data_IF_151559697553
#
_entry.id   IF_151559697553
#
_cell.length_a   1.000
_cell.length_b   1.000
_cell.length_c   1.000
_cell.angle_alpha   90.00
_cell.angle_beta   90.00
_cell.angle_gamma   90.00
#
_symmetry.space_group_name_H-M   'P 1'
#
loop_
_entity.id
_entity.type
_entity.pdbx_description
1 polymer ?
#
# COMPACT_ATOMS: atom_id res chain seq x y z
N UNK A 1 -12.33 -0.01 -10.14
CA UNK A 1 -10.71 0.73 -10.61
C UNK A 1 -10.67 0.14 -11.52
N UNK A 2 -10.18 -1.36 -12.03
CA UNK A 2 -9.49 -1.76 -12.94
C UNK A 2 -10.46 -1.52 -14.66
N UNK A 3 -11.81 -1.51 -14.51
CA UNK A 3 -12.69 -1.34 -15.61
C UNK A 3 -12.44 0.05 -16.22
N UNK A 4 -12.47 0.80 -15.00
CA UNK A 4 -11.63 2.50 -15.70
C UNK A 4 -10.61 2.77 -16.04
N UNK A 5 -9.26 2.28 -15.02
CA UNK A 5 -8.10 2.64 -14.98
C UNK A 5 -7.11 1.59 -16.32
N UNK A 6 -7.56 0.21 -16.01
CA UNK A 6 -7.18 -0.65 -16.53
C UNK A 6 -6.42 -1.35 -15.79
N UNK A 7 -6.04 -2.87 -15.58
CA UNK A 7 -5.19 -3.99 -14.78
C UNK A 7 -4.12 -3.17 -14.60
N UNK A 8 -3.79 -3.06 -12.91
CA UNK A 8 -2.37 -2.41 -12.78
C UNK A 8 -1.00 -4.05 -13.20
N UNK A 9 -0.61 -2.75 -13.63
CA UNK A 9 1.16 -3.49 -14.38
C UNK A 9 2.32 -3.14 -13.50
N UNK A 10 3.26 -4.01 -13.39
CA UNK A 10 4.69 -3.75 -12.35
C UNK A 10 4.76 -2.63 -13.28
N UNK A 11 5.79 -1.27 -12.16
CA UNK A 11 5.55 -0.16 -12.70
C UNK A 11 7.06 0.21 -11.57
N UNK A 12 7.95 1.18 -12.31
CA UNK A 12 9.00 1.71 -10.87
C UNK A 12 8.20 2.95 -10.85
N UNK A 13 8.20 3.52 -9.44
CA UNK A 13 7.57 5.14 -8.95
C UNK A 13 9.21 5.46 -8.02
N UNK A 14 9.68 6.93 -8.79
CA UNK A 14 10.20 7.82 -8.12
C UNK A 14 9.89 8.05 -7.00
N UNK A 15 10.72 7.75 -5.91
CA UNK A 15 10.69 8.19 -4.45
C UNK A 15 11.44 9.40 -3.53
N UNK A 16 12.26 10.12 -5.31
CA UNK A 16 13.17 11.24 -4.99
C UNK A 16 12.43 12.16 -5.50
N UNK A 17 12.76 13.76 -5.22
CA UNK A 17 12.15 14.90 -5.72
C UNK A 17 12.80 14.70 -7.11
N UNK A 18 11.39 15.60 -8.22
CA UNK A 18 11.66 15.85 -9.15
C UNK A 18 11.25 17.47 -9.28
N UNK A 19 12.06 18.60 -10.06
CA UNK A 19 11.88 19.56 -10.09
C UNK A 19 10.93 20.10 -10.55
N UNK A 20 10.56 21.22 -9.96
CA UNK A 20 8.88 22.12 -10.41
C UNK A 20 8.05 22.34 -9.70
N UNK A 21 6.71 23.03 -9.67
CA UNK A 21 5.79 23.12 -9.10
C UNK A 21 5.20 21.52 -8.43
N UNK A 22 4.62 21.81 -7.82
CA UNK A 22 4.02 20.12 -7.10
C UNK A 22 2.74 20.09 -6.33
N UNK A 23 1.70 18.99 -6.61
CA UNK A 23 1.13 18.70 -5.82
C UNK A 23 1.24 17.57 -5.26
N UNK A 24 0.90 17.27 -3.99
CA UNK A 24 0.82 15.88 -2.97
C UNK A 24 -0.58 15.69 -2.90
N UNK A 25 -1.06 14.37 -3.35
CA UNK A 25 -2.10 13.68 -3.43
C UNK A 25 -2.47 12.96 -2.93
N UNK A 26 -3.03 12.53 -1.43
CA UNK A 26 -3.06 11.34 -0.68
C UNK A 26 -4.64 11.09 -0.09
N UNK A 27 -4.81 9.91 0.25
CA UNK A 27 -6.24 9.35 0.65
C UNK A 27 -6.20 7.90 -0.34
N UNK A 28 -7.45 7.54 -1.41
CA UNK A 28 -7.01 6.39 -1.42
C UNK A 28 -8.05 6.55 -2.86
N UNK A 29 -8.94 7.99 -2.96
CA UNK A 29 -9.73 7.79 -4.32
C UNK A 29 -8.90 8.26 -5.20
N UNK A 30 -8.96 6.90 -6.12
CA UNK A 30 -8.53 6.88 -7.56
C UNK A 30 -9.16 8.16 -8.49
N UNK A 31 -10.62 8.38 -8.11
CA UNK A 31 -11.68 9.26 -8.92
C UNK A 31 -11.08 10.75 -9.10
N UNK A 32 -10.57 10.88 -7.89
CA UNK A 32 -9.71 12.42 -7.43
C UNK A 32 -8.70 12.43 -7.85
N UNK A 33 -7.46 11.47 -8.18
CA UNK A 33 -6.78 11.36 -8.42
C UNK A 33 -6.28 11.81 -9.93
N UNK A 34 -7.90 10.74 -10.68
CA UNK A 34 -7.72 11.25 -12.00
C UNK A 34 -8.39 12.88 -12.75
N UNK A 35 -9.16 12.80 -12.14
CA UNK A 35 -9.78 14.72 -12.39
C UNK A 35 -8.73 15.41 -11.74
N UNK A 36 -7.63 15.54 -10.79
CA UNK A 36 -7.00 16.14 -10.72
C UNK A 36 -5.54 16.02 -11.57
N UNK A 37 -5.25 15.17 -11.90
CA UNK A 37 -4.52 14.90 -13.16
C UNK A 37 -5.00 15.36 -14.50
N UNK A 38 -6.22 15.33 -14.67
CA UNK A 38 -6.56 15.63 -16.35
C UNK A 38 -6.47 17.52 -16.12
N UNK A 39 -6.80 18.34 -14.63
CA UNK A 39 -7.01 19.80 -14.82
C UNK A 39 -5.40 20.45 -14.35
N UNK A 40 -4.77 19.43 -13.77
CA UNK A 40 -3.22 19.81 -13.77
C UNK A 40 -2.45 19.69 -15.16
N UNK A 41 -3.41 19.08 -16.22
CA UNK A 41 -2.64 18.72 -17.73
C UNK A 41 -2.34 19.91 -18.44
N UNK A 42 -0.79 20.21 -18.70
CA UNK A 42 -0.63 21.41 -19.33
C UNK A 42 -0.22 22.66 -18.38
N UNK A 43 0.08 22.43 -17.54
CA UNK A 43 0.14 23.35 -16.21
C UNK A 43 1.55 23.68 -15.72
N UNK A 44 2.28 23.02 -15.57
CA UNK A 44 3.67 22.94 -15.18
C UNK A 44 3.41 22.34 -14.25
N UNK A 45 2.72 21.51 -13.55
CA UNK A 45 2.61 21.37 -12.13
C UNK A 45 2.77 19.51 -12.09
N UNK A 46 3.80 19.13 -11.43
CA UNK A 46 4.35 17.89 -10.90
C UNK A 46 3.04 17.30 -10.06
N UNK A 47 2.42 16.08 -10.31
CA UNK A 47 1.28 15.65 -9.14
C UNK A 47 2.36 14.49 -8.85
N UNK A 48 1.96 14.05 -6.96
CA UNK A 48 2.92 12.98 -6.64
C UNK A 48 1.52 12.59 -5.59
N UNK A 49 1.69 11.16 -5.51
CA UNK A 49 1.15 10.21 -4.60
C UNK A 49 1.60 10.53 -3.45
N UNK A 50 0.44 9.87 -2.33
CA UNK A 50 1.45 10.05 -0.68
C UNK A 50 0.66 8.44 -0.08
N UNK A 51 1.34 7.95 0.60
CA UNK A 51 0.47 6.86 1.18
C UNK A 51 0.06 5.73 0.37
N UNK A 52 -1.46 5.82 0.64
CA UNK A 52 -2.24 4.52 -0.16
C UNK A 52 -2.53 5.19 -2.01
N UNK A 53 -1.46 6.07 -2.29
CA UNK A 53 -2.33 6.38 -3.97
C UNK A 53 -0.80 5.74 -4.51
N UNK A 54 0.47 5.47 -3.28
CA UNK A 54 0.98 5.01 -4.44
C UNK A 54 0.93 3.79 -5.50
N UNK A 55 -0.21 2.84 -5.10
CA UNK A 55 -0.58 2.20 -6.57
C UNK A 55 -1.44 2.64 -8.00
N UNK A 56 -1.50 4.18 -7.26
CA UNK A 56 -2.51 4.67 -8.86
C UNK A 56 -1.11 4.76 -9.67
N UNK A 57 -0.08 4.58 -9.46
CA UNK A 57 0.90 4.53 -10.22
C UNK A 57 1.21 3.37 -11.52
N UNK A 58 0.62 2.08 -10.62
CA UNK A 58 0.45 0.97 -11.58
C UNK A 58 -0.34 0.85 -12.92
N UNK A 59 -1.15 1.68 -12.39
CA UNK A 59 -2.45 1.81 -13.76
C UNK A 59 -2.20 2.48 -15.07
N UNK A 60 -2.16 1.95 -15.89
CA UNK A 60 -1.82 2.17 -17.88
C UNK A 60 -2.56 3.13 -18.04
N UNK A 61 -3.74 3.75 -17.30
CA UNK A 61 -4.44 5.14 -18.19
C UNK A 61 -4.07 5.83 -17.54
N UNK A 62 -3.45 6.22 -16.28
CA UNK A 62 -3.11 7.18 -15.65
C UNK A 62 -1.40 7.16 -15.89
N UNK A 63 -0.68 6.45 -15.51
CA UNK A 63 0.63 6.69 -16.41
C UNK A 63 0.82 7.06 -17.70
N UNK A 64 -0.10 6.16 -18.74
CA UNK A 64 0.84 6.59 -20.05
C UNK A 64 0.12 8.25 -20.37
N UNK A 65 -1.15 8.61 -19.62
CA UNK A 65 -1.39 9.54 -20.02
C UNK A 65 -1.25 10.76 -19.10
N UNK A 66 -0.37 10.47 -18.06
CA UNK A 66 -0.18 11.84 -17.62
C UNK A 66 1.00 11.30 -17.17
N UNK A 67 2.19 12.33 -17.88
CA UNK A 67 3.65 12.35 -17.48
C UNK A 67 4.57 13.07 -16.20
N UNK A 68 3.36 13.97 -15.68
CA UNK A 68 3.17 15.03 -14.77
C UNK A 68 2.73 14.03 -13.70
N UNK A 69 2.38 12.93 -13.68
CA UNK A 69 2.38 12.00 -12.34
C UNK A 69 3.38 11.38 -12.11
N UNK A 70 4.72 11.92 -11.55
CA UNK A 70 5.92 11.81 -11.19
C UNK A 70 6.47 10.81 -10.42
N UNK A 71 5.53 10.59 -9.19
CA UNK A 71 6.12 9.91 -8.16
C UNK A 71 5.75 9.28 -7.07
N UNK A 72 5.95 8.85 -6.25
CA UNK A 72 5.36 8.80 -4.21
C UNK A 72 6.30 9.62 -3.83
N UNK A 73 5.79 10.50 -2.83
CA UNK A 73 6.48 11.19 -2.31
C UNK A 73 6.10 10.78 -0.34
N UNK A 74 7.20 10.53 0.41
CA UNK A 74 7.28 10.14 2.08
C UNK A 74 6.72 8.79 1.89
N UNK A 75 6.21 8.54 3.20
CA UNK A 75 5.46 6.46 3.84
C UNK A 75 4.17 6.50 3.91
N UNK A 76 4.29 5.84 5.20
CA UNK A 76 3.26 6.22 6.04
C UNK A 76 2.47 7.04 6.29
N UNK A 77 0.88 7.14 6.38
CA UNK A 77 -0.10 8.93 6.89
C UNK A 77 0.46 8.69 8.20
N UNK A 78 1.16 8.38 9.27
CA UNK A 78 1.44 8.83 10.62
C UNK A 78 2.72 9.96 10.25
N UNK A 79 3.59 9.46 9.33
CA UNK A 79 4.49 10.28 8.78
C UNK A 79 3.75 12.02 8.72
N UNK A 80 2.73 12.00 8.15
CA UNK A 80 2.48 13.47 7.46
C UNK A 80 3.20 14.94 8.22
N UNK A 81 3.21 14.57 9.19
CA UNK A 81 2.90 16.09 9.55
C UNK A 81 4.37 16.70 9.60
N UNK A 82 5.43 15.59 9.63
CA UNK A 82 6.92 15.72 8.94
C UNK A 82 6.79 16.33 7.49
N UNK A 83 6.26 14.91 6.87
CA UNK A 83 6.71 15.41 5.28
C UNK A 83 5.86 15.94 4.53
N UNK A 84 4.62 16.53 5.44
CA UNK A 84 3.94 17.61 4.59
C UNK A 84 4.34 19.43 4.69
N UNK A 85 4.75 19.21 6.07
CA UNK A 85 5.67 20.25 6.24
C UNK A 85 7.28 20.38 5.59
N UNK A 86 7.91 19.50 4.70
CA UNK A 86 8.47 19.41 4.48
C UNK A 86 8.34 19.54 2.53
N UNK A 87 7.47 18.86 2.16
CA UNK A 87 6.70 18.72 0.98
C UNK A 87 6.46 20.69 0.18
N UNK A 88 7.06 21.19 -0.65
CA UNK A 88 6.86 22.56 -0.86
C UNK A 88 5.44 22.42 -1.94
N UNK A 89 4.98 21.96 -1.74
CA UNK A 89 3.78 22.27 -2.59
C UNK A 89 2.42 21.75 -2.21
N UNK A 90 1.61 22.03 -2.70
CA UNK A 90 -0.27 22.02 -2.28
C UNK A 90 -0.87 20.82 -2.03
N UNK A 91 -0.90 20.35 -0.86
CA UNK A 91 -1.59 18.97 -0.50
C UNK A 91 -3.00 18.61 -0.67
N UNK A 92 -3.24 17.75 -1.19
CA UNK A 92 -4.91 17.16 -1.22
C UNK A 92 -5.22 15.85 -1.01
N UNK A 93 -6.11 15.86 0.53
CA UNK A 93 -6.89 14.70 1.16
C UNK A 93 -8.12 14.01 0.60
N UNK A 94 -8.02 13.22 -0.06
CA UNK A 94 -9.04 12.65 -0.37
C UNK A 94 -9.89 11.78 0.41
N UNK A 95 -9.10 10.69 1.18
CA UNK A 95 -9.92 10.31 2.18
C UNK A 95 -9.22 9.99 3.64
N UNK A 96 -9.31 9.27 4.77
CA UNK A 96 -8.56 9.00 5.81
C UNK A 96 -6.94 8.46 5.15
N UNK A 97 -5.73 8.40 5.79
CA UNK A 97 -5.69 9.15 7.23
C UNK A 97 -5.13 10.25 7.47
N UNK A 98 -6.12 12.07 7.62
CA UNK A 98 -5.61 12.99 7.88
C UNK A 98 -5.22 13.41 9.46
N UNK A 99 -4.05 13.36 9.92
CA UNK A 99 -3.90 14.28 11.05
C UNK A 99 -4.18 15.43 11.16
N UNK A 100 -3.98 16.19 12.51
CA UNK A 100 -3.65 17.38 12.72
C UNK A 100 -2.88 18.24 12.25
N UNK A 101 -3.52 18.87 11.01
CA UNK A 101 -2.21 20.01 9.97
C UNK A 101 -1.56 20.83 10.84
N UNK A 102 -0.42 20.76 10.74
CA UNK A 102 0.72 21.96 11.48
C UNK A 102 0.26 22.98 10.80
N UNK A 103 0.80 24.29 11.50
CA UNK A 103 0.86 25.66 11.11
C UNK A 103 1.78 25.50 9.81
N UNK A 104 2.79 24.87 9.56
CA UNK A 104 3.93 24.79 8.67
C UNK A 104 3.31 24.69 7.29
N UNK A 105 2.22 23.96 6.97
CA UNK A 105 1.31 23.66 5.84
C UNK A 105 -0.41 23.54 5.90
N UNK A 106 -0.77 24.44 7.19
CA UNK A 106 -2.30 24.43 6.70
C UNK A 106 -2.92 25.19 6.14
N UNK A 107 -2.21 26.39 5.25
CA UNK A 107 -2.60 27.23 4.75
C UNK A 107 -2.32 26.72 2.82
N UNK A 108 -2.27 25.47 3.03
CA UNK A 108 -1.91 24.87 1.83
C UNK A 108 -2.29 23.35 1.25
N UNK A 109 -2.76 22.73 2.35
CA UNK A 109 -3.44 21.47 2.63
C UNK A 109 -4.82 21.57 2.40
N UNK A 110 -5.97 21.01 1.57
CA UNK A 110 -7.22 20.62 1.08
C UNK A 110 -7.77 19.87 1.35
N UNK A 111 -8.76 19.92 1.88
CA UNK A 111 -9.32 18.10 2.09
C UNK A 111 -11.08 18.12 0.97
N UNK A 112 -11.25 16.69 0.35
CA UNK A 112 -12.35 16.76 -0.53
C UNK A 112 -12.91 15.61 0.11
N UNK A 113 -14.28 15.11 -0.35
CA UNK A 113 -15.16 13.68 -0.08
C UNK A 113 -15.58 13.96 1.65
N UNK A 114 -15.30 12.89 2.01
CA UNK A 114 -15.65 13.24 3.43
C UNK A 114 -14.36 13.63 4.46
N UNK A 115 -13.63 13.53 3.90
CA UNK A 115 -12.20 14.54 4.83
C UNK A 115 -12.45 16.30 5.25
N UNK A 116 -12.79 16.30 6.38
CA UNK A 116 -12.83 17.76 6.84
C UNK A 116 -11.82 17.77 8.01
N UNK A 117 -11.17 19.24 8.26
CA UNK A 117 -10.59 19.59 9.29
C UNK A 117 -10.96 21.04 9.51
N UNK A 118 -11.01 21.53 10.42
CA UNK A 118 -10.97 22.78 11.40
C UNK A 118 -10.40 24.11 10.43
N UNK A 119 -10.51 25.01 10.06
CA UNK A 119 -9.86 25.68 9.28
C UNK A 119 -8.79 25.68 8.08
N UNK A 120 -9.37 24.27 7.50
CA UNK A 120 -9.11 24.10 6.05
C UNK A 120 -9.55 24.01 5.05
N UNK A 121 -9.08 24.11 4.05
CA UNK A 121 -10.28 24.59 2.67
C UNK A 121 -10.58 22.92 2.29
N UNK A 122 -12.01 23.44 2.08
CA UNK A 122 -12.93 22.05 1.53
C UNK A 122 -12.91 22.13 0.25
N UNK A 123 -12.51 21.02 -0.59
CA UNK A 123 -13.02 21.28 -2.45
C UNK A 123 -14.40 20.25 -2.05
N UNK A 124 -15.47 20.96 -3.05
CA UNK A 124 -16.77 20.37 -2.63
C UNK A 124 -16.87 19.36 -3.69
N UNK A 125 -17.83 18.47 -3.64
CA UNK A 125 -18.04 18.01 -4.84
C UNK A 125 -18.80 16.83 -4.10
N UNK A 126 -19.60 15.77 -4.99
CA UNK A 126 -19.79 14.46 -4.62
C UNK A 126 -18.74 13.28 -5.36
N UNK A 127 -18.96 12.18 -4.51
CA UNK A 127 -18.27 10.79 -4.98
C UNK A 127 -18.43 10.65 -6.34
N UNK A 128 -18.02 10.36 -7.50
CA UNK A 128 -18.38 9.79 -8.86
C UNK A 128 -18.73 11.55 -9.96
N UNK A 129 -18.75 12.87 -9.27
CA UNK A 129 -18.72 14.12 -10.18
C UNK A 129 -17.28 14.71 -10.16
N UNK A 130 -17.24 15.04 -11.24
CA UNK A 130 -15.83 15.81 -11.30
C UNK A 130 -16.22 17.27 -10.52
N UNK A 131 -15.04 16.89 -9.70
CA UNK A 131 -14.51 18.32 -8.83
C UNK A 131 -13.66 18.93 -9.07
N UNK A 132 -14.05 20.17 -8.45
CA UNK A 132 -13.02 21.51 -9.43
C UNK A 132 -11.90 21.70 -8.48
N UNK A 133 -10.75 21.61 -9.23
CA UNK A 133 -9.71 21.82 -8.29
C UNK A 133 -8.71 22.88 -8.47
N UNK A 134 -9.55 23.77 -8.91
CA UNK A 134 -8.58 25.10 -9.21
C UNK A 134 -7.92 25.73 -7.79
N UNK A 135 -8.54 25.73 -6.83
CA UNK A 135 -7.91 26.58 -5.49
C UNK A 135 -6.63 25.41 -5.07
N UNK A 136 -6.51 24.11 -5.14
CA UNK A 136 -5.46 23.63 -5.35
C UNK A 136 -4.16 23.75 -6.16
N UNK A 137 -4.50 23.99 -7.31
CA UNK A 137 -4.04 24.04 -8.36
C UNK A 137 -3.07 25.57 -8.58
N UNK A 138 -4.17 26.46 -8.41
CA UNK A 138 -3.19 27.68 -8.27
C UNK A 138 -2.40 27.88 -6.90
N UNK A 139 -2.83 27.39 -5.77
CA UNK A 139 -2.01 27.07 -4.50
C UNK A 139 -0.67 26.74 -4.81
N UNK A 140 -0.65 25.57 -5.49
CA UNK A 140 0.57 25.03 -5.72
C UNK A 140 1.66 25.93 -6.86
N UNK A 141 0.59 26.61 -8.01
CA UNK A 141 1.68 27.52 -8.61
C UNK A 141 2.06 28.36 -7.97
N UNK A 142 1.59 29.10 -6.85
CA UNK A 142 2.06 30.27 -5.88
C UNK A 142 3.33 29.90 -5.18
N UNK A 143 3.16 28.80 -4.53
CA UNK A 143 4.50 27.66 -4.10
C UNK A 143 5.82 27.81 -4.55
N UNK A 144 6.93 27.30 -3.97
CA UNK A 144 8.01 27.52 -4.72
C UNK A 144 7.94 26.21 -5.32
N UNK A 145 7.95 24.65 -5.07
CA UNK A 145 7.93 23.81 -5.33
C UNK A 145 9.12 23.39 -5.17
N UNK A 146 9.44 22.19 -5.45
CA UNK A 146 10.96 21.78 -5.52
C UNK A 146 11.85 22.71 -6.51
N UNK A 147 12.90 22.96 -6.03
CA UNK A 147 13.77 23.78 -6.56
C UNK A 147 15.26 22.91 -6.91
N UNK A 148 15.42 21.90 -6.67
CA UNK A 148 16.27 20.84 -6.36
C UNK A 148 15.80 19.93 -7.31
N UNK A 149 16.92 18.76 -7.96
CA UNK A 149 16.46 17.42 -8.52
C UNK A 149 17.71 16.87 -7.94
N UNK A 150 18.04 15.36 -7.78
CA UNK A 150 19.18 14.38 -7.49
C UNK A 150 19.22 13.88 -9.50
N UNK A 151 20.52 14.13 -9.52
CA UNK A 151 21.20 13.61 -11.11
C UNK A 151 20.18 12.25 -11.38
N UNK A 152 19.91 11.81 -12.56
CA UNK A 152 18.79 10.68 -12.65
C UNK A 152 19.98 9.12 -12.07
N UNK A 153 20.98 9.14 -12.35
CA UNK A 153 21.82 8.20 -11.51
C UNK A 153 21.77 7.98 -10.30
N UNK A 154 21.21 8.82 -9.67
CA UNK A 154 21.24 8.74 -7.90
C UNK A 154 19.55 8.90 -7.88
N UNK A 155 18.94 9.13 -8.71
CA UNK A 155 17.18 8.66 -8.49
C UNK A 155 16.67 6.90 -7.99
N UNK A 156 16.13 7.17 -6.81
CA UNK A 156 15.66 6.11 -6.40
C UNK A 156 13.76 5.87 -6.52
N UNK A 157 14.16 4.39 -6.70
CA UNK A 157 12.60 4.35 -7.32
C UNK A 157 12.41 2.80 -6.68
N UNK A 158 10.49 2.57 -6.73
CA UNK A 158 10.08 1.85 -5.65
C UNK A 158 9.16 0.63 -6.86
N UNK A 159 9.27 -0.74 -6.55
CA UNK A 159 8.27 -1.12 -7.51
C UNK A 159 6.72 -1.24 -7.19
N UNK A 160 5.75 -0.97 -7.81
CA UNK A 160 3.92 -0.97 -7.35
C UNK A 160 3.43 -2.09 -8.87
N UNK A 161 2.56 -2.20 -8.49
CA UNK A 161 1.34 -2.87 -9.72
C UNK A 161 1.60 -4.43 -9.88
N UNK A 162 1.54 -4.90 -8.58
CA UNK A 162 1.51 -6.20 -8.75
C UNK A 162 0.01 -6.86 -8.30
N UNK A 163 -0.86 -6.22 -8.96
CA UNK A 163 -2.61 -6.78 -8.30
C UNK A 163 -2.64 -8.29 -9.37
N UNK A 164 -3.75 -8.88 -9.35
CA UNK A 164 -4.22 -9.87 -9.67
C UNK A 164 -3.96 -10.45 -10.96
N UNK A 165 -4.20 -9.51 -11.85
CA UNK A 165 -3.66 -9.74 -13.35
C UNK A 165 -2.17 -9.90 -13.70
N UNK A 166 -1.61 -9.12 -12.77
CA UNK A 166 0.05 -8.96 -13.84
C UNK A 166 0.54 -10.39 -12.77
N UNK A 167 0.10 -11.05 -11.23
CA UNK A 167 0.57 -12.28 -10.93
C UNK A 167 -0.24 -13.26 -11.11
N UNK A 168 -1.11 -13.46 -11.50
CA UNK A 168 -1.87 -14.45 -12.86
C UNK A 168 -1.30 -14.77 -13.52
N UNK A 169 -0.68 -13.61 -14.79
CA UNK A 169 0.06 -13.75 -15.49
C UNK A 169 0.95 -14.14 -15.55
N UNK A 170 2.07 -14.44 -14.42
CA UNK A 170 3.21 -15.42 -14.36
C UNK A 170 2.86 -16.58 -13.38
N UNK A 171 1.91 -17.17 -13.08
CA UNK A 171 1.33 -18.01 -12.60
C UNK A 171 2.36 -19.27 -12.94
N UNK A 172 2.10 -19.39 -13.97
CA UNK A 172 2.72 -20.48 -14.20
C UNK A 172 4.17 -21.03 -14.18
N UNK A 173 4.69 -19.80 -14.26
CA UNK A 173 5.82 -19.12 -13.62
C UNK A 173 6.49 -19.67 -11.99
N UNK A 174 5.18 -19.30 -11.57
CA UNK A 174 5.08 -18.92 -9.98
C UNK A 174 5.29 -20.96 -9.16
N UNK A 175 4.39 -21.43 -10.06
CA UNK A 175 3.81 -22.87 -10.05
C UNK A 175 5.56 -23.52 -10.58
N UNK A 176 6.07 -23.53 -10.73
CA UNK A 176 7.27 -24.39 -11.32
C UNK A 176 8.25 -23.73 -10.52
N UNK A 177 8.38 -22.55 -10.07
CA UNK A 177 9.24 -22.29 -8.82
C UNK A 177 8.99 -23.67 -7.92
N UNK A 178 7.43 -23.32 -7.35
CA UNK A 178 7.39 -24.35 -6.06
C UNK A 178 7.67 -25.52 -6.33
N UNK A 179 7.01 -26.06 -7.73
CA UNK A 179 7.78 -27.67 -8.20
C UNK A 179 9.07 -27.75 -8.15
N UNK A 180 9.97 -27.03 -8.63
CA UNK A 180 11.49 -27.21 -8.45
C UNK A 180 12.00 -26.66 -7.50
N UNK A 181 11.13 -26.48 -6.57
CA UNK A 181 12.13 -25.75 -4.86
C UNK A 181 12.45 -24.97 -4.89
N UNK A 182 12.47 -24.26 -5.75
CA UNK A 182 13.14 -22.65 -5.63
C UNK A 182 12.08 -21.49 -4.78
N UNK A 183 10.89 -21.78 -4.97
CA UNK A 183 10.01 -21.46 -3.90
C UNK A 183 9.39 -21.88 -2.97
N UNK A 184 9.81 -21.52 -1.65
CA UNK A 184 9.62 -22.66 -0.35
C UNK A 184 8.32 -21.91 0.13
N UNK A 185 7.89 -20.84 0.05
CA UNK A 185 7.11 -20.05 1.25
C UNK A 185 6.65 -18.74 0.46
N UNK A 186 5.44 -18.52 1.22
CA UNK A 186 5.01 -16.75 0.46
C UNK A 186 4.50 -16.52 1.91
N UNK A 187 4.96 -14.94 1.89
CA UNK A 187 4.43 -14.42 3.25
C UNK A 187 3.73 -13.32 2.47
N UNK A 188 2.26 -12.89 3.33
CA UNK A 188 1.47 -11.59 2.85
C UNK A 188 1.91 -10.85 4.29
N UNK A 189 2.36 -9.97 4.07
CA UNK A 189 3.08 -9.00 5.51
C UNK A 189 2.29 -7.84 4.89
N UNK A 190 1.61 -7.38 5.46
CA UNK A 190 0.35 -5.68 5.21
C UNK A 190 -0.96 -5.19 5.97
N UNK A 191 -1.79 -4.41 5.30
CA UNK A 191 -2.63 -3.98 5.76
C UNK A 191 -2.22 -2.58 6.31
N UNK A 192 -2.60 -2.27 7.62
CA UNK A 192 -2.75 -0.45 7.76
C UNK A 192 -1.40 -0.22 8.68
N UNK A 193 -0.89 0.83 8.49
CA UNK A 193 0.42 1.01 9.68
C UNK A 193 -0.01 2.19 10.54
N UNK A 194 0.71 2.68 11.47
CA UNK A 194 0.47 3.56 12.78
C UNK A 194 1.86 3.48 13.17
N UNK A 195 1.71 4.80 14.18
CA UNK A 195 3.22 5.61 15.06
C UNK A 195 3.84 4.38 15.89
N UNK A 196 2.85 3.34 16.26
CA UNK A 196 3.37 2.60 17.67
C UNK A 196 4.23 2.16 17.46
N UNK A 197 6.23 2.20 18.00
CA UNK A 197 7.20 1.66 17.88
C UNK A 197 6.93 -0.04 17.63
N UNK A 198 6.07 -0.71 17.85
CA UNK A 198 6.42 -1.97 18.34
C UNK A 198 5.67 -2.43 16.93
N UNK A 199 5.42 -1.52 15.71
CA UNK A 199 5.14 -1.87 14.36
C UNK A 199 6.22 -2.51 13.25
N UNK A 200 7.48 -1.57 14.21
CA UNK A 200 8.77 -1.67 13.44
C UNK A 200 8.66 -3.60 13.56
N UNK A 201 8.03 -4.18 14.01
CA UNK A 201 7.89 -5.38 14.12
C UNK A 201 7.97 -6.24 12.96
N UNK A 202 6.68 -5.15 11.72
CA UNK A 202 6.62 -6.00 10.55
C UNK A 202 7.62 -6.16 9.42
N UNK A 203 8.32 -4.80 9.53
CA UNK A 203 9.43 -4.52 8.53
C UNK A 203 11.02 -5.73 8.86
N UNK A 204 10.80 -6.48 10.56
CA UNK A 204 11.73 -7.47 10.79
C UNK A 204 11.23 -8.36 10.38
N UNK A 205 10.05 -8.66 10.41
CA UNK A 205 9.60 -10.01 10.00
C UNK A 205 9.86 -10.14 8.57
N UNK A 206 9.29 -9.15 7.87
CA UNK A 206 10.03 -9.29 5.93
C UNK A 206 11.49 -9.03 5.81
N UNK A 207 12.21 -8.62 6.66
CA UNK A 207 14.02 -9.00 6.46
C UNK A 207 14.44 -10.62 7.00
N UNK A 208 13.35 -10.76 7.98
CA UNK A 208 14.01 -12.52 8.56
C UNK A 208 13.16 -13.35 7.51
N UNK A 209 12.80 -12.92 6.53
CA UNK A 209 12.24 -14.05 5.64
C UNK A 209 13.46 -14.61 4.39
N UNK A 210 13.12 -15.93 4.47
CA UNK A 210 14.71 -16.85 3.69
C UNK A 210 14.21 -16.39 2.04
N UNK A 211 15.65 -16.35 1.42
CA UNK A 211 15.84 -15.99 0.18
C UNK A 211 15.02 -16.62 -0.59
N UNK A 212 14.48 -17.82 -0.96
CA UNK A 212 13.67 -18.87 -1.04
C UNK A 212 12.36 -18.91 -1.39
N UNK A 213 11.88 -17.38 -0.68
CA UNK A 213 10.32 -17.20 -0.23
C UNK A 213 9.94 -15.87 -1.61
N UNK A 214 8.57 -15.60 -1.24
CA UNK A 214 8.35 -14.55 -1.69
C UNK A 214 7.35 -13.59 -0.74
N UNK A 215 7.63 -11.84 -0.82
CA UNK A 215 6.97 -11.16 -0.14
C UNK A 215 6.08 -10.71 -0.29
N UNK A 216 4.43 -10.80 -0.33
CA UNK A 216 3.61 -9.92 -0.98
C UNK A 216 3.02 -9.04 0.17
N UNK A 217 2.69 -7.67 -0.34
CA UNK A 217 2.42 -6.70 0.65
C UNK A 217 1.02 -6.10 -0.10
N UNK A 218 0.73 -4.93 0.92
CA UNK A 218 -0.79 -4.57 0.40
C UNK A 218 -1.08 -3.17 1.57
N UNK A 219 -1.20 -2.34 1.28
CA UNK A 219 -1.82 -1.56 2.12
C UNK A 219 -0.92 -0.70 2.69
N UNK A 220 -0.71 0.76 3.50
CA UNK A 220 -0.14 1.36 4.37
C UNK A 220 1.11 0.75 4.91
N UNK A 221 0.63 -0.55 5.42
CA UNK A 221 1.63 -1.54 6.04
C UNK A 221 2.88 -2.07 5.70
N UNK A 222 3.07 -1.94 4.06
CA UNK A 222 4.14 -2.02 3.10
C UNK A 222 5.16 -0.89 3.00
N UNK A 223 4.72 0.64 4.31
CA UNK A 223 6.00 1.79 3.90
C UNK A 223 6.72 1.13 5.12
N UNK A 224 6.85 -0.01 5.89
CA UNK A 224 7.92 -0.47 7.33
C UNK A 224 8.80 -1.34 6.58
N UNK A 225 8.94 -2.06 5.32
CA UNK A 225 10.00 -2.57 4.16
C UNK A 225 9.89 -2.47 2.62
N UNK A 226 8.80 -1.35 2.27
CA UNK A 226 8.44 -1.67 0.82
C UNK A 226 9.88 -1.03 -0.08
N UNK A 227 10.87 -0.44 0.41
CA UNK A 227 12.16 0.30 -0.26
C UNK A 227 13.58 -0.64 0.48
N UNK A 228 13.11 -1.60 0.58
CA UNK A 228 13.85 -2.64 0.78
C UNK A 228 14.69 -3.34 -0.55
N UNK A 229 16.19 -3.54 -0.68
CA UNK A 229 16.03 -4.39 -1.79
C UNK A 229 15.53 -5.92 -1.30
N UNK A 230 14.72 -6.56 -1.70
CA UNK A 230 14.90 -8.49 -1.33
C UNK A 230 14.81 -8.95 -2.98
N UNK A 231 15.70 -8.03 -3.67
CA UNK A 231 16.29 -9.26 -4.99
C UNK A 231 15.38 -9.99 -5.22
N UNK A 232 15.86 -10.92 -6.30
CA UNK A 232 15.03 -11.55 -7.04
C UNK A 232 14.97 -12.92 -6.51
N UNK A 233 13.79 -13.64 -6.64
CA UNK A 233 14.04 -15.42 -6.26
C UNK A 233 14.81 -16.06 -6.74
N UNK A 234 15.81 -16.64 -6.14
CA UNK A 234 16.73 -17.67 -6.89
C UNK A 234 16.37 -18.68 -7.57
N UNK A 235 17.14 -18.77 -9.04
CA UNK A 235 16.95 -19.90 -10.30
C UNK A 235 15.67 -19.37 -10.80
N UNK A 236 14.94 -17.82 -10.48
CA UNK A 236 13.80 -17.36 -11.18
C UNK A 236 13.85 -16.07 -11.73
N UNK A 237 13.22 -15.40 -12.87
CA UNK A 237 12.89 -14.00 -12.92
C UNK A 237 12.13 -12.92 -12.41
N UNK A 238 11.53 -14.21 -10.72
CA UNK A 238 10.32 -13.30 -10.48
C UNK A 238 10.61 -12.26 -8.95
N UNK A 239 10.69 -11.05 -8.82
CA UNK A 239 10.74 -10.33 -7.81
C UNK A 239 10.17 -11.17 -6.47
N UNK A 240 10.96 -10.74 -5.16
CA UNK A 240 11.06 -11.19 -3.87
C UNK A 240 9.36 -10.19 -3.50
N UNK A 241 9.80 -9.04 -3.42
CA UNK A 241 8.96 -8.06 -3.33
C UNK A 241 7.57 -7.93 -4.31
N UNK A 242 6.07 -8.22 -4.03
CA UNK A 242 4.98 -8.43 -4.79
C UNK A 242 4.29 -6.78 -4.28
N UNK A 243 4.50 -6.18 -4.49
CA UNK A 243 3.18 -5.07 -3.43
C UNK A 243 2.09 -5.04 -4.48
N UNK A 244 1.22 -5.24 -4.26
CA UNK A 244 0.02 -5.98 -4.67
C UNK A 244 -1.21 -4.93 -4.67
N UNK A 245 -1.40 -3.35 -4.11
CA UNK A 245 -1.91 -2.12 -4.27
C UNK A 245 -1.93 -1.91 -2.77
N UNK A 246 -2.95 -1.20 -2.57
CA UNK A 246 -4.18 -0.37 -1.63
C UNK A 246 -4.45 -1.61 -0.63
N UNK A 247 -4.98 -1.09 0.56
CA UNK A 247 -6.04 -2.01 1.62
C UNK A 247 -6.94 -2.79 0.82
N UNK A 248 -8.05 -2.03 -0.05
CA UNK A 248 -8.80 -2.27 -0.89
C UNK A 248 -8.08 -3.78 -1.91
N UNK A 249 -7.02 -3.83 -2.18
CA UNK A 249 -6.43 -4.70 -3.24
C UNK A 249 -6.07 -6.00 -2.60
N UNK A 250 -6.58 -6.16 -1.01
CA UNK A 250 -6.60 -7.67 -0.37
C UNK A 250 -7.03 -8.37 -1.30
N UNK A 251 -8.12 -7.95 -1.76
CA UNK A 251 -9.30 -8.38 -3.09
C UNK A 251 -8.01 -9.31 -3.50
N UNK A 252 -7.31 -8.48 -4.67
CA UNK A 252 -6.49 -9.22 -5.60
C UNK A 252 -5.43 -10.21 -4.96
N UNK A 253 -5.50 -10.36 -3.11
CA UNK A 253 -4.50 -11.34 -2.78
C UNK A 253 -5.22 -12.16 -2.80
N UNK A 254 -6.31 -12.54 -2.35
CA UNK A 254 -7.49 -13.52 -2.53
C UNK A 254 -7.84 -14.19 -3.39
N UNK A 255 -7.97 -13.57 -4.21
CA UNK A 255 -8.16 -14.06 -5.61
C UNK A 255 -6.79 -15.18 -6.66
N UNK A 256 -5.62 -14.34 -6.21
CA UNK A 256 -4.72 -14.80 -6.65
C UNK A 256 -4.04 -16.40 -5.70
N UNK A 257 -4.30 -16.37 -4.11
CA UNK A 257 -4.24 -17.29 -3.80
C UNK A 257 -5.21 -18.42 -3.46
N UNK A 258 -6.54 -17.80 -4.10
CA UNK A 258 -7.68 -19.29 -4.40
C UNK A 258 -7.21 -19.59 -5.75
N UNK A 259 -6.87 -19.04 -7.17
CA UNK A 259 -6.39 -19.57 -7.96
C UNK A 259 -5.21 -20.61 -8.00
N UNK A 260 -4.06 -20.21 -6.91
CA UNK A 260 -2.80 -21.02 -6.78
C UNK A 260 -3.84 -22.35 -6.15
N UNK A 261 -4.62 -22.11 -4.85
CA UNK A 261 -5.13 -23.54 -4.29
C UNK A 261 -5.81 -24.03 -5.40
N UNK A 262 -6.54 -23.77 -6.44
CA UNK A 262 -7.18 -25.08 -7.70
C UNK A 262 -6.11 -25.26 -7.76
N UNK A 263 -5.00 -25.14 -8.65
CA UNK A 263 -3.78 -25.64 -8.85
C UNK A 263 -2.92 -26.15 -8.74
N UNK A 264 -3.02 -26.48 -7.48
CA UNK A 264 -2.42 -27.40 -6.65
C UNK A 264 -2.90 -28.55 -5.43
N UNK A 265 -4.35 -28.12 -5.96
CA UNK A 265 -5.60 -28.93 -5.52
C UNK A 265 -5.52 -29.13 -4.09
N UNK A 266 -5.83 -27.54 -3.59
CA UNK A 266 -5.45 -27.54 -2.38
C UNK A 266 -6.84 -26.27 -1.67
N UNK A 267 -7.14 -25.92 -0.73
CA UNK A 267 -7.37 -25.01 -0.26
C UNK A 267 -6.45 -23.97 0.23
N UNK A 268 -7.09 -22.70 0.31
CA UNK A 268 -6.12 -21.31 0.96
C UNK A 268 -5.46 -21.52 2.09
N UNK A 269 -5.71 -22.67 3.07
CA UNK A 269 -5.21 -22.82 4.41
C UNK A 269 -3.85 -24.09 4.25
N UNK A 270 -4.22 -25.07 2.88
CA UNK A 270 -2.98 -25.69 2.64
C UNK A 270 -2.04 -25.27 1.10
N UNK A 271 -1.74 -23.91 1.01
CA UNK A 271 -0.95 -23.72 0.36
C UNK A 271 0.35 -23.21 1.15
N UNK A 272 1.68 -23.17 0.74
CA UNK A 272 3.06 -22.69 1.25
C UNK A 272 2.36 -20.88 1.41
N UNK A 273 1.98 -20.79 2.86
CA UNK A 273 0.91 -19.51 2.46
C UNK A 273 0.70 -18.96 4.11
N UNK A 274 1.32 -17.75 4.49
CA UNK A 274 1.34 -16.93 6.09
C UNK A 274 1.17 -15.86 6.18
N UNK A 275 -0.26 -15.45 6.47
CA UNK A 275 -0.22 -13.93 6.59
C UNK A 275 -0.18 -13.98 8.15
N UNK A 276 0.72 -11.92 7.91
CA UNK A 276 0.95 -11.16 8.67
C UNK A 276 0.54 -10.14 8.66
N UNK A 277 -0.89 -10.15 9.23
CA UNK A 277 -1.72 -8.35 9.19
C UNK A 277 -1.82 -7.62 10.38
N UNK A 278 -1.01 -6.04 9.93
CA UNK A 278 -1.07 -5.22 10.68
C UNK A 278 -1.98 -4.59 10.30
N UNK A 279 -3.00 -4.18 11.65
CA UNK A 279 -4.20 -3.47 11.40
C UNK A 279 -4.05 -2.12 12.13
N UNK A 280 -5.20 -0.64 11.84
CA UNK A 280 -5.30 0.32 12.83
C UNK A 280 -6.92 0.71 12.70
N UNK A 281 -7.20 0.52 11.57
CA UNK A 281 -8.60 1.51 11.32
C UNK A 281 -9.50 0.42 10.89
N UNK A 282 -10.92 0.81 10.25
CA UNK A 282 -11.47 0.06 10.12
C UNK A 282 -12.02 -0.49 8.80
N UNK A 283 -11.23 -0.20 7.58
CA UNK A 283 -11.17 -1.07 6.21
C UNK A 283 -10.42 -2.33 6.69
N UNK A 284 -9.17 -2.36 7.64
CA UNK A 284 -8.33 -3.76 7.72
C UNK A 284 -9.29 -4.69 8.66
N UNK A 285 -10.29 -3.95 9.39
CA UNK A 285 -11.49 -4.89 10.13
C UNK A 285 -11.85 -5.27 8.89
N UNK A 286 -12.58 -4.76 8.27
CA UNK A 286 -13.31 -5.38 6.90
C UNK A 286 -12.57 -6.65 6.21
N UNK A 287 -11.13 -6.58 5.39
CA UNK A 287 -10.34 -7.29 5.83
C UNK A 287 -10.36 -8.39 6.16
N UNK A 288 -9.96 -8.06 7.72
CA UNK A 288 -9.97 -9.50 8.33
C UNK A 288 -11.26 -9.76 8.37
N UNK A 289 -12.35 -9.65 8.57
CA UNK A 289 -13.50 -10.32 8.36
C UNK A 289 -13.90 -11.16 7.51
N UNK A 290 -13.70 -10.48 6.25
CA UNK A 290 -13.34 -11.35 4.46
C UNK A 290 -12.71 -12.37 4.66
N UNK A 291 -11.63 -12.54 5.19
CA UNK A 291 -10.73 -13.53 5.45
C UNK A 291 -11.04 -14.32 6.30
N UNK A 292 -12.19 -14.13 7.60
CA UNK A 292 -12.43 -15.18 8.55
C UNK A 292 -13.79 -15.83 7.77
N UNK A 293 -14.49 -14.73 6.94
CA UNK A 293 -15.64 -15.30 6.21
C UNK A 293 -15.30 -16.12 5.04
N UNK A 294 -14.02 -16.23 4.03
CA UNK A 294 -14.22 -17.18 3.66
C UNK A 294 -12.88 -18.03 4.04
N UNK A 295 -13.13 -18.43 5.45
CA UNK A 295 -12.38 -19.77 6.16
C UNK A 295 -11.10 -19.30 6.23
N UNK A 296 -10.19 -18.71 5.66
CA UNK A 296 -8.39 -18.23 5.89
C UNK A 296 -8.63 -18.68 7.55
N UNK A 297 -7.46 -19.53 7.44
CA UNK A 297 -6.77 -19.46 9.04
C UNK A 297 -5.12 -19.15 9.38
N UNK A 298 -5.05 -19.34 10.93
CA UNK A 298 -3.31 -18.56 11.22
C UNK A 298 -3.00 -17.78 10.91
N UNK A 299 -4.34 -16.79 10.49
CA UNK A 299 -3.35 -15.30 10.17
C UNK A 299 -2.62 -14.57 11.76
N UNK A 300 -1.64 -14.29 11.96
CA UNK A 300 -1.43 -12.69 12.31
C UNK A 300 -1.34 -11.85 12.42
N UNK A 301 -1.90 -10.99 13.41
CA UNK A 301 -2.37 -9.72 13.72
C UNK A 301 -1.68 -8.95 14.72
N UNK A 302 -1.53 -7.95 14.31
CA UNK A 302 -0.78 -7.26 14.94
C UNK A 302 -0.68 -5.59 15.22
N UNK A 303 0.02 -4.62 15.69
CA UNK A 303 0.81 -5.18 16.75
C UNK A 303 -0.09 -5.56 18.09
N UNK A 304 -1.51 -5.46 18.39
CA UNK A 304 -2.43 -5.82 19.02
C UNK A 304 -3.58 -6.66 18.75
N UNK A 305 -4.32 -7.08 19.73
CA UNK A 305 -4.99 -7.66 19.33
C UNK A 305 -5.65 -6.29 18.86
N UNK A 306 -6.95 -6.41 18.06
CA UNK A 306 -8.44 -5.37 18.32
C UNK A 306 -8.79 -4.96 19.49
N UNK A 307 -8.55 -4.16 19.93
CA UNK A 307 -9.22 -3.73 21.40
C UNK A 307 -10.99 -3.50 21.57
N UNK A 308 -11.61 -3.83 20.16
CA UNK A 308 -13.14 -4.18 21.22
C UNK A 308 -13.34 -5.00 20.51
N UNK A 309 -12.53 -6.58 20.76
CA UNK A 309 -12.41 -7.98 20.62
C UNK A 309 -12.36 -8.12 22.03
N UNK A 310 -13.67 -8.70 23.06
CA UNK A 310 -13.86 -8.94 24.10
C UNK A 310 -12.53 -10.22 24.32
N UNK A 311 -11.93 -10.54 25.42
CA UNK A 311 -11.75 -11.99 25.58
C UNK A 311 -12.01 -13.00 25.47
N UNK A 312 -13.58 -13.08 25.75
CA UNK A 312 -14.63 -14.22 25.30
C UNK A 312 -14.65 -14.30 23.70
N UNK A 313 -14.88 -13.15 22.78
CA UNK A 313 -14.90 -12.99 21.67
C UNK A 313 -13.73 -13.16 21.10
N UNK A 314 -12.53 -12.57 21.39
CA UNK A 314 -11.28 -13.29 20.78
C UNK A 314 -10.96 -14.24 20.99
N UNK A 315 -11.37 -15.26 21.91
CA UNK A 315 -11.35 -16.89 22.17
C UNK A 315 -12.11 -17.75 21.20
N UNK A 316 -13.25 -17.11 20.79
CA UNK A 316 -14.16 -17.69 19.86
C UNK A 316 -13.54 -17.30 18.15
N UNK A 317 -12.43 -16.02 18.29
CA UNK A 317 -12.13 -16.01 16.95
C UNK A 317 -11.52 -16.93 16.48
N UNK A 318 -10.10 -17.09 17.53
CA UNK A 318 -8.86 -18.00 18.07
C UNK A 318 -9.26 -19.02 17.87
N UNK A 319 -10.12 -19.95 18.90
CA UNK A 319 -10.60 -21.84 18.49
C UNK A 319 -10.72 -21.85 17.62
N UNK A 320 -11.91 -20.98 16.58
CA UNK A 320 -12.09 -21.25 15.41
C UNK A 320 -11.47 -21.05 14.06
N UNK A 321 -10.57 -20.10 13.65
CA UNK A 321 -9.76 -19.56 13.09
C UNK A 321 -8.05 -19.78 13.09
N UNK A 322 -7.94 -20.11 14.55
CA UNK A 322 -6.42 -19.97 14.99
C UNK A 322 -6.01 -18.93 14.88
N UNK A 323 -6.49 -17.44 14.69
CA UNK A 323 -5.93 -16.16 14.97
C UNK A 323 -4.75 -16.07 15.94
N UNK A 324 -3.64 -15.43 15.80
CA UNK A 324 -2.31 -15.57 16.29
C UNK A 324 -2.43 -14.22 16.72
N UNK A 325 -2.28 -13.32 17.85
CA UNK A 325 -1.54 -12.09 18.25
C UNK A 325 -0.12 -11.95 18.23
N UNK A 326 0.50 -11.37 17.07
CA UNK A 326 1.86 -11.30 17.20
C UNK A 326 2.68 -11.23 18.16
N UNK A 327 3.81 -11.88 18.36
CA UNK A 327 4.51 -11.48 19.51
C UNK A 327 5.67 -10.39 18.89
N UNK A 328 5.27 -9.16 19.16
CA UNK A 328 6.38 -7.77 18.74
C UNK A 328 7.69 -8.17 19.10
N UNK A 329 8.22 -9.02 20.34
CA UNK A 329 9.70 -9.35 21.00
C UNK A 329 9.98 -10.15 19.93
N UNK A 330 9.64 -10.79 19.20
CA UNK A 330 10.36 -12.38 18.69
C UNK A 330 10.05 -12.20 16.98
N UNK A 331 10.27 -11.50 16.17
CA UNK A 331 9.53 -11.26 14.95
C UNK A 331 10.31 -13.06 14.26
N UNK A 332 11.58 -13.53 14.47
CA UNK A 332 12.39 -14.58 14.07
C UNK A 332 11.73 -15.70 14.62
N UNK A 333 11.31 -15.91 15.42
CA UNK A 333 10.15 -17.20 16.13
C UNK A 333 8.99 -16.79 15.24
N UNK A 334 8.28 -15.93 15.10
CA UNK A 334 7.25 -16.18 14.51
C UNK A 334 7.31 -16.56 12.76
N UNK A 335 8.96 -15.77 12.24
CA UNK A 335 8.93 -16.51 10.94
C UNK A 335 8.93 -17.49 10.88
N UNK A 336 9.69 -18.16 11.68
CA UNK A 336 10.34 -20.08 11.80
C UNK A 336 8.95 -20.21 12.09
N UNK A 337 8.10 -20.42 12.59
CA UNK A 337 6.37 -20.81 13.15
C UNK A 337 5.53 -20.51 11.54
N UNK A 338 5.69 -19.41 11.16
CA UNK A 338 5.14 -19.17 9.86
C UNK A 338 5.68 -20.22 8.75
N UNK A 339 6.83 -20.64 8.70
CA UNK A 339 7.33 -21.58 7.70
C UNK A 339 6.93 -22.75 7.92
N UNK A 340 6.86 -23.14 9.06
CA UNK A 340 6.61 -24.73 9.71
C UNK A 340 4.85 -24.76 9.42
N UNK A 341 4.02 -23.52 8.75
CA UNK A 341 2.95 -23.90 8.66
C UNK A 341 1.47 -23.60 9.67
N UNK A 342 2.43 -22.88 10.83
CA UNK A 342 1.76 -22.83 12.05
C UNK A 342 1.53 -21.51 12.36
#
# INVERSE_FOLDING_TARGET
HTSKFGHPEPTQVRITPKKGKAILISGHDMQDTFDLLVQTEGKGVNVWTHGELLPAHGYPALKKRFPHLVGNYGGAWYRQQKEFSEFPGAILMTTNCIVEPRQAYKDRIFTTGEVGWSGVSHVEGKIGQTKDYSAVINKALELPGFTEEPPESEAKFVTTGFARNAVLGVAGDVVKAVQDGHLKHIFLIGGCDGSEPERKYFGKVADATPQDTLLLTLGCGKFRFYDHDYGMLPGTGLPRLIDMGQCNDAYSAVVVASALAEVFKTDVNGLPLSLGLSWLEQKAVAVLLTLLHLGVKNIRIGPKAPAFLTPESLKVVVDTYGLKVTDVKDPAADVAAMMSGN
#
